data_IF_016097506674
#
_entry.id   IF_016097506674
#
_cell.length_a   1.000
_cell.length_b   1.000
_cell.length_c   1.000
_cell.angle_alpha   90.00
_cell.angle_beta   90.00
_cell.angle_gamma   90.00
#
_symmetry.space_group_name_H-M   'P 1'
#
loop_
_entity.id
_entity.type
_entity.pdbx_description
1 polymer ?
#
# COMPACT_ATOMS: atom_id res chain seq x y z
N UNK A 1 24.07 -7.14 -36.93
CA UNK A 1 22.56 -6.90 -36.42
C UNK A 1 22.20 -7.06 -35.13
N UNK A 2 22.08 -6.22 -33.80
CA UNK A 2 21.91 -6.65 -32.72
C UNK A 2 20.36 -7.21 -32.66
N UNK A 3 19.97 -8.02 -32.21
CA UNK A 3 18.72 -8.63 -31.81
C UNK A 3 17.74 -8.02 -30.77
N UNK A 4 17.17 -7.19 -31.07
CA UNK A 4 16.40 -6.54 -29.82
C UNK A 4 15.74 -7.50 -29.37
N UNK A 5 15.08 -7.43 -28.07
CA UNK A 5 13.72 -8.46 -27.64
C UNK A 5 13.02 -7.14 -27.63
N UNK A 6 11.64 -7.37 -27.58
CA UNK A 6 10.34 -6.44 -27.56
C UNK A 6 9.51 -7.29 -27.80
N UNK A 7 8.54 -7.01 -26.65
CA UNK A 7 7.90 -7.90 -26.13
C UNK A 7 6.26 -7.11 -25.59
N UNK A 8 5.02 -6.70 -26.43
CA UNK A 8 3.71 -6.16 -25.83
C UNK A 8 3.39 -7.35 -25.03
N UNK A 9 2.94 -6.92 -23.42
CA UNK A 9 1.78 -6.89 -22.92
C UNK A 9 0.75 -6.61 -22.80
N UNK A 10 -0.93 -6.89 -23.24
CA UNK A 10 -2.14 -6.78 -22.74
C UNK A 10 -2.26 -6.66 -21.49
N UNK A 11 -2.38 -5.55 -20.78
CA UNK A 11 -2.52 -5.01 -19.00
C UNK A 11 -4.65 -4.90 -19.43
N UNK A 12 -4.99 -5.37 -18.56
CA UNK A 12 -6.62 -4.66 -18.71
C UNK A 12 -6.64 -3.87 -16.79
N UNK A 13 -7.09 -2.67 -17.28
CA UNK A 13 -6.85 -1.75 -16.09
C UNK A 13 -8.57 -0.97 -16.14
N UNK A 14 -9.04 -1.09 -14.98
CA UNK A 14 -10.42 -0.04 -14.87
C UNK A 14 -11.48 -0.53 -15.93
N UNK A 15 -11.12 -1.07 -17.21
CA UNK A 15 -12.00 -1.35 -18.11
C UNK A 15 -11.42 -1.19 -19.11
N UNK A 16 -10.24 -0.54 -19.59
CA UNK A 16 -9.53 -0.14 -20.27
C UNK A 16 -8.43 -1.35 -20.76
N UNK A 17 -8.08 -1.44 -21.78
CA UNK A 17 -6.75 -2.25 -22.44
C UNK A 17 -5.25 -1.21 -22.68
N UNK A 18 -4.68 -1.87 -22.22
CA UNK A 18 -3.15 -0.78 -22.63
C UNK A 18 -2.79 -1.89 -22.55
N UNK A 19 -0.76 -1.28 -22.74
CA UNK A 19 0.18 -2.10 -23.14
C UNK A 19 1.47 -1.65 -21.65
N UNK A 20 2.08 -2.99 -21.73
CA UNK A 20 3.30 -3.05 -21.19
C UNK A 20 4.14 -3.50 -22.17
N UNK A 21 5.37 -2.71 -22.22
CA UNK A 21 6.86 -2.70 -22.95
C UNK A 21 7.94 -3.92 -22.16
N UNK A 22 7.98 -4.85 -22.52
CA UNK A 22 9.87 -5.33 -21.91
C UNK A 22 10.28 -5.45 -23.36
N UNK A 23 11.89 -4.82 -22.88
CA UNK A 23 12.85 -4.56 -23.79
C UNK A 23 14.28 -5.21 -22.77
N UNK A 24 14.82 -5.68 -23.68
CA UNK A 24 16.65 -6.30 -23.55
C UNK A 24 17.48 -4.71 -23.89
N UNK A 25 17.00 -3.39 -24.53
CA UNK A 25 17.57 -2.73 -25.05
C UNK A 25 17.41 -1.55 -24.36
N UNK A 26 18.63 -1.08 -23.57
CA UNK A 26 18.58 0.51 -23.16
C UNK A 26 17.89 1.48 -23.81
N UNK A 27 18.50 1.99 -24.81
CA UNK A 27 18.06 2.76 -25.86
C UNK A 27 16.64 2.71 -26.30
N UNK A 28 16.03 1.52 -26.67
CA UNK A 28 14.41 1.05 -27.13
C UNK A 28 13.91 1.30 -25.60
N UNK A 29 13.86 0.73 -24.42
CA UNK A 29 13.60 0.89 -23.11
C UNK A 29 13.48 3.16 -22.72
N UNK A 30 14.26 3.59 -23.19
CA UNK A 30 14.26 4.70 -22.73
C UNK A 30 13.67 5.91 -23.71
N UNK A 31 13.22 4.98 -25.21
CA UNK A 31 12.31 5.71 -26.08
C UNK A 31 10.99 6.28 -25.25
N UNK A 32 10.67 4.53 -25.69
CA UNK A 32 9.13 4.08 -25.27
C UNK A 32 9.16 4.58 -23.41
N UNK A 33 9.64 4.79 -22.73
CA UNK A 33 9.50 5.63 -21.22
C UNK A 33 9.77 7.07 -21.54
N UNK A 34 10.37 8.00 -23.06
CA UNK A 34 9.94 8.91 -23.11
C UNK A 34 8.59 9.55 -24.23
N UNK A 35 8.37 8.29 -24.36
CA UNK A 35 7.26 8.56 -25.38
C UNK A 35 5.44 8.52 -23.92
N UNK A 36 5.77 8.07 -23.02
CA UNK A 36 5.02 8.11 -21.39
C UNK A 36 4.73 6.60 -21.51
N UNK A 37 5.50 5.42 -21.81
CA UNK A 37 4.79 4.53 -22.20
C UNK A 37 5.13 3.30 -20.61
N UNK A 38 4.30 2.52 -20.42
CA UNK A 38 5.36 1.30 -19.18
C UNK A 38 6.08 0.42 -19.66
N UNK A 39 7.32 0.70 -19.23
CA UNK A 39 8.38 -0.36 -19.41
C UNK A 39 9.05 -0.99 -18.06
N UNK A 40 8.96 -2.15 -18.56
CA UNK A 40 9.60 -3.83 -17.88
C UNK A 40 10.66 -3.94 -18.53
N UNK A 41 11.94 -3.52 -17.87
CA UNK A 41 13.46 -4.05 -18.51
C UNK A 41 13.61 -6.00 -18.46
N UNK A 42 14.30 -6.36 -19.17
CA UNK A 42 14.47 -7.46 -19.34
C UNK A 42 16.11 -7.70 -19.19
N UNK A 43 16.67 -7.99 -18.21
CA UNK A 43 18.39 -8.24 -17.96
C UNK A 43 18.77 -9.81 -18.11
N UNK A 44 19.78 -9.96 -18.53
CA UNK A 44 20.27 -11.47 -19.37
C UNK A 44 21.69 -11.04 -19.15
N UNK A 45 22.58 -11.97 -18.93
CA UNK A 45 24.27 -11.57 -19.25
C UNK A 45 24.71 -10.89 -20.56
N UNK A 46 23.60 -10.78 -21.54
CA UNK A 46 24.21 -10.45 -22.99
C UNK A 46 23.55 -8.61 -22.99
N UNK A 47 23.35 -8.04 -22.10
CA UNK A 47 23.03 -6.85 -22.14
C UNK A 47 23.81 -5.98 -20.45
N UNK A 48 24.38 -7.18 -20.04
CA UNK A 48 24.93 -6.58 -18.69
C UNK A 48 26.28 -5.27 -18.56
N UNK A 49 26.28 -4.92 -19.73
CA UNK A 49 26.82 -3.51 -20.09
C UNK A 49 25.88 -2.32 -20.85
N UNK A 50 24.77 -2.47 -20.21
CA UNK A 50 23.80 -1.36 -20.45
C UNK A 50 23.37 -0.87 -19.40
N UNK A 51 22.66 0.69 -19.53
CA UNK A 51 22.23 1.24 -18.09
C UNK A 51 21.18 1.36 -18.19
N UNK A 52 20.58 0.71 -17.02
CA UNK A 52 18.70 0.26 -16.93
C UNK A 52 18.91 0.96 -15.19
N UNK A 53 19.86 1.41 -15.02
CA UNK A 53 19.57 2.19 -13.50
C UNK A 53 18.51 2.59 -13.32
N UNK A 54 17.84 3.73 -14.34
CA UNK A 54 16.69 4.83 -14.49
C UNK A 54 15.52 3.66 -14.42
N UNK A 55 15.22 2.21 -14.60
CA UNK A 55 14.36 1.83 -14.38
C UNK A 55 14.18 1.06 -13.31
N UNK A 56 12.48 1.22 -12.94
CA UNK A 56 12.11 0.48 -11.52
C UNK A 56 12.33 -0.41 -11.31
N UNK A 57 11.54 -1.23 -12.53
CA UNK A 57 11.35 -2.75 -12.90
C UNK A 57 12.29 -3.44 -13.82
N UNK A 58 12.61 -4.85 -12.92
CA UNK A 58 13.38 -5.40 -14.25
C UNK A 58 12.67 -6.72 -13.83
N UNK A 59 13.39 -7.77 -15.01
CA UNK A 59 13.16 -9.44 -14.97
C UNK A 59 14.20 -10.01 -15.96
N UNK A 60 14.15 -11.28 -14.85
CA UNK A 60 15.54 -12.25 -15.61
C UNK A 60 14.81 -13.55 -16.05
N UNK A 61 13.45 -13.34 -16.58
CA UNK A 61 12.81 -14.12 -16.90
C UNK A 61 11.30 -13.35 -17.75
N UNK A 62 10.70 -13.20 -18.99
CA UNK A 62 10.12 -12.25 -19.34
C UNK A 62 9.06 -13.23 -19.76
N UNK A 63 9.38 -14.78 -19.99
CA UNK A 63 7.61 -15.84 -20.30
C UNK A 63 7.21 -16.21 -18.89
N UNK A 64 7.77 -16.30 -17.87
CA UNK A 64 6.99 -16.75 -16.48
C UNK A 64 6.67 -15.45 -15.78
N UNK A 65 5.71 -14.71 -16.32
CA UNK A 65 5.58 -13.53 -15.54
C UNK A 65 3.92 -13.88 -15.15
N UNK A 66 3.52 -13.58 -13.98
CA UNK A 66 2.58 -13.19 -13.39
C UNK A 66 1.44 -12.46 -13.61
N UNK A 67 -0.17 -12.52 -14.04
CA UNK A 67 -0.53 -11.67 -14.70
C UNK A 67 -0.85 -10.58 -13.46
N UNK A 68 -0.88 -11.32 -12.39
CA UNK A 68 -0.55 -9.78 -11.15
C UNK A 68 0.30 -9.56 -11.27
N UNK A 69 1.41 -9.72 -10.92
CA UNK A 69 2.49 -9.16 -11.46
C UNK A 69 2.61 -8.18 -12.40
N UNK A 70 2.63 -8.26 -13.37
CA UNK A 70 2.06 -7.19 -14.49
C UNK A 70 1.14 -6.38 -14.41
N UNK A 71 -0.14 -6.56 -14.12
CA UNK A 71 -0.82 -5.60 -13.56
C UNK A 71 -0.24 -4.73 -12.74
N UNK A 72 0.46 -5.13 -11.54
CA UNK A 72 1.03 -4.20 -10.70
C UNK A 72 2.07 -3.64 -10.94
N UNK A 73 3.29 -4.29 -11.93
CA UNK A 73 3.96 -3.06 -12.78
C UNK A 73 3.45 -2.02 -13.61
N UNK A 74 2.68 -2.08 -14.56
CA UNK A 74 1.87 -1.46 -15.02
C UNK A 74 0.98 -0.62 -14.20
N UNK A 75 0.38 -0.47 -13.57
CA UNK A 75 -0.39 0.18 -12.35
C UNK A 75 1.04 0.95 -11.67
N UNK A 76 2.21 0.74 -11.57
CA UNK A 76 3.16 1.82 -11.03
C UNK A 76 3.94 2.94 -12.14
N UNK A 77 4.16 1.70 -12.88
CA UNK A 77 4.47 2.73 -14.11
C UNK A 77 3.74 4.03 -14.34
N UNK A 78 2.81 3.60 -14.28
CA UNK A 78 1.87 4.95 -14.74
C UNK A 78 1.03 5.49 -13.61
N UNK A 79 1.46 5.84 -12.60
CA UNK A 79 1.12 6.14 -11.29
C UNK A 79 -0.40 6.41 -10.78
N UNK A 80 -1.18 4.62 -11.17
CA UNK A 80 -2.20 4.31 -10.91
C UNK A 80 -1.87 3.74 -9.70
N UNK A 81 -3.22 3.60 -8.72
CA UNK A 81 -3.16 2.94 -7.30
C UNK A 81 -2.94 1.41 -7.56
N UNK A 82 -2.62 0.58 -6.59
CA UNK A 82 -3.01 -1.14 -7.40
C UNK A 82 -4.01 -1.22 -6.16
N UNK A 83 -4.81 -1.74 -6.52
CA UNK A 83 -6.01 -2.86 -5.74
C UNK A 83 -5.46 -3.48 -4.96
N UNK A 84 -5.37 -3.52 -3.80
CA UNK A 84 -4.88 -4.64 -2.93
C UNK A 84 -5.92 -5.48 -2.45
N UNK A 85 -6.97 -5.45 -2.09
CA UNK A 85 -8.27 -6.35 -1.77
C UNK A 85 -9.52 -5.67 -1.74
N UNK A 86 -10.36 -6.33 -1.54
CA UNK A 86 -11.71 -6.13 -1.38
C UNK A 86 -12.78 -6.43 -0.48
N UNK A 87 -13.57 -5.88 0.28
CA UNK A 87 -14.35 -6.64 1.11
C UNK A 87 -15.96 -6.14 0.59
N UNK A 88 -16.83 -7.07 1.25
CA UNK A 88 -18.44 -7.08 0.55
C UNK A 88 -18.54 -5.01 0.70
N UNK A 89 -18.25 -4.46 1.01
CA UNK A 89 -18.72 -2.70 1.59
C UNK A 89 -17.28 -2.14 0.86
N UNK A 90 -16.34 -2.13 0.91
CA UNK A 90 -15.20 -1.47 0.58
C UNK A 90 -14.02 -2.05 -0.63
N UNK A 91 -13.46 -1.30 -0.92
CA UNK A 91 -12.30 -1.63 -1.73
C UNK A 91 -10.71 -0.72 -1.05
N UNK A 92 -9.74 -1.91 -0.63
CA UNK A 92 -8.68 -1.14 -0.16
C UNK A 92 -7.33 -1.49 -1.29
N UNK A 93 -7.15 0.07 -1.45
CA UNK A 93 -6.38 0.13 -2.61
C UNK A 93 -4.61 1.12 -2.16
N UNK A 94 -3.94 1.11 -3.22
CA UNK A 94 -2.58 2.34 -2.67
C UNK A 94 -3.33 3.58 -2.33
N UNK A 95 -2.52 4.42 -1.31
CA UNK A 95 -2.86 5.81 -1.86
C UNK A 95 -2.42 6.18 -2.24
N UNK A 96 -2.80 7.14 -3.27
CA UNK A 96 -2.63 8.42 -4.02
C UNK A 96 -2.55 9.83 -3.58
N UNK A 97 -1.54 10.96 -4.23
CA UNK A 97 -1.57 12.19 -4.03
C UNK A 97 -3.28 12.53 -3.95
N UNK A 98 -4.13 12.58 -4.43
CA UNK A 98 -5.43 12.95 -5.20
C UNK A 98 -6.39 12.67 -3.66
N UNK A 99 -5.89 11.63 -2.65
CA UNK A 99 -6.84 11.12 -1.38
C UNK A 99 -6.28 12.38 -0.24
N UNK A 100 -5.41 13.01 -0.53
CA UNK A 100 -4.63 13.79 0.71
C UNK A 100 -6.26 14.68 0.90
N UNK A 101 -6.73 15.10 0.34
CA UNK A 101 -7.90 16.13 0.06
C UNK A 101 -9.07 15.69 1.42
N UNK A 102 -9.45 14.09 0.53
CA UNK A 102 -10.44 13.21 1.92
C UNK A 102 -9.66 12.98 2.82
N UNK A 103 -8.00 12.96 2.85
CA UNK A 103 -7.37 12.48 4.86
C UNK A 103 -8.00 13.90 4.79
N UNK A 104 -7.58 15.01 4.75
CA UNK A 104 -7.81 16.53 5.41
C UNK A 104 -8.92 16.51 6.40
N UNK A 105 -10.39 16.13 5.48
CA UNK A 105 -11.57 15.92 5.59
C UNK A 105 -11.75 15.19 7.00
N UNK A 106 -11.10 13.88 6.97
CA UNK A 106 -10.88 12.79 7.76
C UNK A 106 -10.60 13.18 9.06
N UNK A 107 -9.30 14.11 9.31
CA UNK A 107 -8.59 14.49 9.95
C UNK A 107 -8.68 15.73 10.44
N UNK A 108 -9.85 16.64 10.35
CA UNK A 108 -10.31 17.89 11.05
C UNK A 108 -10.70 17.46 11.81
N UNK A 109 -11.51 16.13 11.67
CA UNK A 109 -12.14 15.70 13.08
C UNK A 109 -11.59 15.71 14.70
N UNK A 110 -12.12 16.00 15.47
CA UNK A 110 -11.08 16.01 16.57
C UNK A 110 -11.14 14.96 16.96
N UNK A 111 -11.96 13.72 17.04
CA UNK A 111 -12.12 12.61 17.89
C UNK A 111 -10.87 11.88 16.79
N UNK A 112 -10.75 12.60 15.68
CA UNK A 112 -9.78 11.49 15.06
C UNK A 112 -8.19 11.89 15.17
N UNK A 113 -8.34 12.68 15.84
CA UNK A 113 -6.52 13.05 16.20
C UNK A 113 -6.23 12.98 17.39
N UNK A 114 -7.03 12.92 18.64
CA UNK A 114 -6.93 12.49 19.72
C UNK A 114 -5.92 11.83 19.79
N UNK A 115 -5.60 10.67 19.14
CA UNK A 115 -4.38 9.78 20.08
C UNK A 115 -3.79 9.04 18.67
N UNK A 116 -3.35 10.07 17.62
CA UNK A 116 -2.93 10.08 16.65
C UNK A 116 -1.96 11.37 16.40
N UNK A 117 -1.21 11.04 15.38
CA UNK A 117 -0.24 12.66 14.58
C UNK A 117 -1.41 12.75 13.80
N UNK A 118 -1.51 14.37 13.34
CA UNK A 118 -2.40 14.69 12.40
C UNK A 118 -0.97 14.76 11.35
N UNK A 119 -1.81 15.41 9.95
CA UNK A 119 -1.50 15.41 8.54
C UNK A 119 -0.28 17.01 8.58
N UNK A 120 0.31 17.04 7.86
CA UNK A 120 0.87 18.12 7.81
C UNK A 120 0.61 19.32 7.44
N UNK A 121 0.83 20.23 8.01
CA UNK A 121 -0.26 21.80 7.73
C UNK A 121 -0.69 21.83 6.38
N UNK A 122 0.35 21.91 5.47
CA UNK A 122 0.27 22.35 4.12
C UNK A 122 0.18 21.00 3.39
N UNK A 123 -0.91 21.35 2.35
CA UNK A 123 -1.57 20.08 1.44
C UNK A 123 -0.57 19.77 0.38
N UNK A 124 0.33 20.38 -0.09
CA UNK A 124 1.77 20.04 -0.78
C UNK A 124 2.65 19.54 -0.54
N UNK A 125 2.65 19.77 1.15
CA UNK A 125 3.72 19.27 1.51
C UNK A 125 3.10 17.50 1.96
N UNK A 126 2.37 17.13 2.34
CA UNK A 126 1.54 15.55 2.52
C UNK A 126 1.14 15.15 1.55
N UNK A 127 1.21 16.12 0.17
CA UNK A 127 1.03 15.11 -1.22
C UNK A 127 2.48 14.83 -1.58
N UNK A 128 3.45 15.83 -0.85
CA UNK A 128 4.76 15.46 -1.73
C UNK A 128 5.15 13.82 -0.74
N UNK A 129 5.00 13.84 0.70
CA UNK A 129 4.92 12.85 1.68
C UNK A 129 4.03 11.34 0.95
N UNK A 130 3.05 11.60 0.52
CA UNK A 130 2.23 10.37 -0.44
C UNK A 130 3.07 10.02 -1.53
N UNK A 131 3.40 10.94 -2.14
CA UNK A 131 4.54 10.48 -3.67
C UNK A 131 5.67 9.72 -2.69
N UNK A 132 6.45 10.37 -1.83
CA UNK A 132 7.61 9.80 -1.27
C UNK A 132 7.31 8.37 -0.63
N UNK A 133 6.18 8.20 -0.18
CA UNK A 133 5.48 7.12 0.61
C UNK A 133 5.68 6.25 -0.62
N UNK A 134 4.51 6.59 -1.55
CA UNK A 134 4.75 5.54 -2.57
C UNK A 134 5.73 4.87 -3.32
N UNK A 135 6.87 5.85 -3.59
CA UNK A 135 8.09 5.45 -4.15
C UNK A 135 9.02 4.75 -3.22
N UNK A 136 8.90 4.73 -1.96
CA UNK A 136 9.49 4.29 -0.79
C UNK A 136 9.01 2.70 0.14
N UNK A 137 7.68 3.28 0.46
CA UNK A 137 7.09 1.99 1.23
C UNK A 137 6.40 0.64 -0.09
N UNK A 138 5.51 1.61 -0.81
CA UNK A 138 5.01 0.27 -1.14
C UNK A 138 5.88 -0.77 -2.17
N UNK A 139 6.64 0.22 -3.04
CA UNK A 139 7.35 -0.09 -4.20
C UNK A 139 8.93 -1.04 -3.05
N UNK A 140 9.27 -0.85 -2.00
CA UNK A 140 10.38 -2.10 -1.45
C UNK A 140 9.72 -2.53 -0.64
N UNK A 141 8.79 -2.53 0.30
CA UNK A 141 8.19 -3.67 1.25
C UNK A 141 7.04 -4.50 0.65
N UNK A 142 6.37 -3.71 -0.50
CA UNK A 142 5.52 -4.52 -1.31
C UNK A 142 3.96 -3.97 -0.20
N UNK A 143 3.78 -3.62 0.91
CA UNK A 143 2.76 -3.10 1.85
C UNK A 143 2.81 -2.12 2.39
N UNK A 144 1.94 -1.74 2.66
CA UNK A 144 1.60 -0.30 3.85
C UNK A 144 0.13 0.50 4.40
N UNK A 145 0.27 1.25 4.55
CA UNK A 145 -1.39 1.72 5.16
C UNK A 145 -1.72 2.13 3.87
N UNK A 146 -2.71 1.90 3.34
CA UNK A 146 -3.84 1.90 2.47
C UNK A 146 -4.78 2.71 2.63
N UNK A 147 -5.35 3.63 1.53
CA UNK A 147 -6.76 4.02 1.26
C UNK A 147 -7.97 3.37 1.47
N UNK A 148 -8.77 3.12 2.33
CA UNK A 148 -10.26 2.28 2.68
C UNK A 148 -11.65 3.34 1.57
N UNK A 149 -12.04 3.25 0.66
CA UNK A 149 -12.77 3.74 -0.55
C UNK A 149 -13.80 2.56 0.04
N UNK A 150 -15.13 3.57 0.08
CA UNK A 150 -16.93 2.35 0.05
C UNK A 150 -17.30 2.36 -1.34
N UNK A 151 -17.48 1.11 -1.29
CA UNK A 151 -17.97 1.11 -3.08
C UNK A 151 -19.23 1.59 -2.98
N UNK A 152 -20.15 2.02 -2.32
CA UNK A 152 -21.85 2.38 -2.99
C UNK A 152 -21.01 3.74 -3.37
N UNK A 153 -20.87 4.47 -2.74
CA UNK A 153 -20.66 5.81 -2.65
C UNK A 153 -19.26 6.25 -3.84
N UNK A 154 -18.20 5.58 -3.40
CA UNK A 154 -17.12 6.08 -4.14
C UNK A 154 -16.20 6.73 -3.15
N UNK A 155 -16.64 7.23 -2.23
CA UNK A 155 -15.91 8.04 -1.04
C UNK A 155 -14.55 7.13 -0.35
N UNK A 156 -14.07 8.36 -0.21
CA UNK A 156 -12.76 8.08 0.82
C UNK A 156 -13.05 7.78 2.28
N UNK A 157 -13.01 6.61 2.59
CA UNK A 157 -13.46 6.67 4.12
C UNK A 157 -12.31 6.55 5.15
N UNK A 158 -11.43 6.39 5.23
CA UNK A 158 -10.11 5.83 5.76
C UNK A 158 -9.24 5.29 5.56
N UNK A 159 -8.14 4.90 5.87
CA UNK A 159 -7.48 4.36 6.06
C UNK A 159 -6.46 3.15 6.33
N UNK A 160 -6.08 2.11 6.18
CA UNK A 160 -5.80 1.11 6.98
C UNK A 160 -4.61 0.17 6.50
N UNK A 161 -4.49 -0.69 7.28
CA UNK A 161 -2.85 -1.45 6.23
C UNK A 161 -1.57 -2.10 7.77
N UNK A 162 -0.75 -2.00 6.94
CA UNK A 162 0.47 -2.33 8.15
C UNK A 162 1.51 -1.80 7.39
N UNK A 163 2.71 -1.56 8.65
CA UNK A 163 3.72 -0.21 8.68
C UNK A 163 4.85 -1.11 9.39
N UNK A 164 6.07 -1.28 9.35
CA UNK A 164 6.96 -1.47 9.78
C UNK A 164 7.33 -0.55 11.29
N UNK A 165 7.48 -0.41 12.37
CA UNK A 165 7.77 0.74 13.63
C UNK A 165 9.19 0.39 13.52
N UNK A 166 10.31 1.36 13.73
CA UNK A 166 11.54 1.18 14.24
C UNK A 166 11.00 1.11 15.90
N UNK A 167 12.00 0.09 16.26
CA UNK A 167 12.45 -0.50 17.85
C UNK A 167 11.14 -1.92 18.09
N UNK A 168 10.09 -2.63 16.85
CA UNK A 168 9.58 -3.26 17.17
C UNK A 168 9.78 -4.36 15.98
N UNK A 169 9.49 -5.43 16.10
CA UNK A 169 9.92 -7.04 15.52
C UNK A 169 8.62 -7.33 14.19
N UNK A 170 7.90 -7.24 14.72
CA UNK A 170 6.45 -7.47 13.95
C UNK A 170 5.63 -6.41 13.32
N UNK A 171 5.29 -6.24 12.30
CA UNK A 171 4.43 -5.18 11.24
C UNK A 171 3.32 -5.14 12.20
N UNK A 172 2.80 -3.37 12.24
CA UNK A 172 1.82 -2.59 13.07
C UNK A 172 0.54 -2.43 11.87
N UNK A 173 -0.53 -3.13 12.41
CA UNK A 173 -1.84 -2.75 12.07
C UNK A 173 -2.30 -1.97 12.17
N UNK A 174 -2.43 -0.45 11.60
CA UNK A 174 -2.91 0.86 11.74
C UNK A 174 -4.31 0.90 10.94
N UNK A 175 -5.56 1.64 11.60
CA UNK A 175 -6.42 1.89 10.89
C UNK A 175 -7.08 3.42 11.55
N UNK A 176 -7.88 4.27 10.64
CA UNK A 176 -8.86 5.10 11.22
C UNK A 176 -9.94 5.22 9.71
N UNK A 177 -10.90 4.78 10.68
CA UNK A 177 -12.57 5.48 9.57
C UNK A 177 -12.86 6.78 10.08
N UNK A 178 -13.13 7.71 9.01
CA UNK A 178 -13.81 8.94 9.18
C UNK A 178 -14.96 8.73 10.20
N UNK A 179 -15.77 9.66 10.99
CA UNK A 179 -16.24 9.66 11.79
C UNK A 179 -18.02 9.16 11.39
N UNK A 180 -18.10 9.97 10.21
CA UNK A 180 -19.04 9.52 9.25
C UNK A 180 -19.83 7.97 9.11
N UNK A 181 -18.21 7.42 9.37
CA UNK A 181 -18.49 5.45 8.68
C UNK A 181 -18.34 4.94 10.02
N UNK A 182 -17.70 5.69 11.15
CA UNK A 182 -17.51 5.16 12.47
C UNK A 182 -18.61 3.84 12.94
N UNK A 183 -18.26 2.88 13.92
CA UNK A 183 -19.73 2.54 14.54
C UNK A 183 -20.40 1.55 13.91
N UNK A 184 -20.79 1.90 12.32
CA UNK A 184 -20.96 1.14 11.29
C UNK A 184 -20.27 -0.60 10.89
N UNK A 185 -19.28 -0.84 11.33
CA UNK A 185 -18.89 -1.77 11.38
C UNK A 185 -17.45 -1.71 9.96
N UNK A 186 -17.10 -0.88 9.50
CA UNK A 186 -16.35 -1.00 8.62
C UNK A 186 -15.08 -1.26 9.43
N UNK A 187 -14.70 -0.59 10.11
CA UNK A 187 -13.28 -0.52 10.61
C UNK A 187 -12.84 -2.31 11.30
N UNK A 188 -14.00 -3.20 11.88
CA UNK A 188 -14.04 -4.21 11.95
C UNK A 188 -13.33 -5.07 10.60
N UNK A 189 -14.14 -4.39 9.20
CA UNK A 189 -14.51 -5.18 8.04
C UNK A 189 -13.54 -5.31 7.08
N UNK A 190 -12.48 -4.36 7.68
CA UNK A 190 -11.50 -3.80 6.38
C UNK A 190 -10.58 -4.28 7.12
N UNK A 191 -10.13 -3.70 8.78
CA UNK A 191 -8.71 -4.98 9.26
C UNK A 191 -8.91 -5.85 9.38
N UNK A 192 -10.11 -7.04 9.51
CA UNK A 192 -10.44 -8.39 9.23
C UNK A 192 -9.39 -8.82 8.15
N UNK A 193 -10.05 -8.02 7.02
CA UNK A 193 -9.40 -8.38 5.53
C UNK A 193 -8.02 -8.07 5.53
N UNK A 194 -7.26 -7.13 6.05
CA UNK A 194 -6.25 -6.63 6.55
C UNK A 194 -5.48 -7.72 6.65
N UNK A 195 -5.83 -8.32 7.55
CA UNK A 195 -5.11 -9.36 8.80
C UNK A 195 -5.36 -10.86 7.95
N UNK A 196 -5.91 -10.97 6.79
CA UNK A 196 -6.56 -12.40 6.39
C UNK A 196 -5.00 -12.34 4.98
N UNK A 197 -5.12 -10.83 4.35
CA UNK A 197 -4.37 -10.56 3.59
C UNK A 197 -2.89 -10.69 4.00
N UNK A 198 -2.48 -10.34 5.23
CA UNK A 198 -1.25 -10.40 5.99
C UNK A 198 -1.10 -11.56 5.72
N UNK A 199 -1.26 -12.62 6.40
CA UNK A 199 -1.09 -14.58 6.29
C UNK A 199 -1.50 -14.67 5.15
N UNK A 200 -2.00 -14.43 3.85
CA UNK A 200 -1.92 -15.60 2.87
C UNK A 200 -1.24 -14.65 1.54
N UNK A 201 -1.06 -13.60 1.81
CA UNK A 201 -0.36 -13.11 0.52
C UNK A 201 0.89 -12.56 1.28
N UNK A 202 1.35 -11.96 2.38
CA UNK A 202 2.51 -11.26 2.79
C UNK A 202 3.69 -12.54 3.88
N UNK A 203 2.50 -13.65 3.76
CA UNK A 203 3.15 -14.86 4.88
C UNK A 203 3.25 -14.18 6.12
N UNK A 204 2.82 -13.11 6.86
CA UNK A 204 2.91 -12.46 8.14
C UNK A 204 2.45 -14.15 9.08
N UNK A 205 3.06 -14.41 10.11
CA UNK A 205 2.62 -15.48 11.24
C UNK A 205 2.02 -14.66 12.30
N UNK A 206 2.60 -13.14 12.84
CA UNK A 206 2.14 -12.07 13.70
C UNK A 206 2.37 -11.14 13.43
N UNK A 207 1.27 -10.02 13.44
CA UNK A 207 1.26 -8.89 13.78
C UNK A 207 1.06 -7.87 15.09
N UNK A 208 1.51 -6.87 15.14
CA UNK A 208 1.38 -6.24 16.39
C UNK A 208 0.25 -4.90 16.28
N UNK A 209 -0.31 -4.22 17.22
CA UNK A 209 -1.03 -3.03 17.08
C UNK A 209 -0.51 -2.33 18.68
N UNK A 210 -0.10 -1.00 17.86
CA UNK A 210 0.19 0.15 19.93
C UNK A 210 -1.20 0.87 19.63
N UNK A 211 -1.80 0.87 20.75
CA UNK A 211 -2.88 1.37 20.97
C UNK A 211 -2.52 2.08 22.17
N UNK A 212 -2.83 3.37 22.16
CA UNK A 212 -3.02 4.87 22.95
C UNK A 212 -4.03 4.21 24.66
N UNK A 213 -3.45 4.21 26.02
CA UNK A 213 -4.44 3.56 26.67
C UNK A 213 -5.33 4.07 26.61
N UNK A 214 -5.61 5.85 26.48
CA UNK A 214 -6.56 5.99 26.61
C UNK A 214 -7.80 6.00 25.82
N UNK A 215 -7.44 5.51 24.32
CA UNK A 215 -8.66 4.51 23.35
C UNK A 215 -9.32 3.48 23.06
N UNK A 216 -9.85 3.43 24.09
CA UNK A 216 -11.02 2.35 24.31
C UNK A 216 -11.70 1.55 22.89
N UNK A 217 -11.78 3.02 22.29
CA UNK A 217 -12.49 1.75 21.08
C UNK A 217 -11.87 1.26 19.90
N UNK A 218 -10.47 1.61 19.46
CA UNK A 218 -9.51 1.25 19.58
C UNK A 218 -8.79 -0.51 19.83
N UNK A 219 -9.13 -0.10 20.86
CA UNK A 219 -8.51 -1.38 22.52
C UNK A 219 -9.68 -2.31 21.92
N UNK A 220 -11.13 -1.99 21.70
CA UNK A 220 -12.14 -3.31 21.56
C UNK A 220 -12.23 -3.54 20.74
N UNK A 221 -11.74 -2.69 19.96
CA UNK A 221 -12.11 -3.33 17.90
C UNK A 221 -10.59 -4.86 17.86
N UNK A 222 -9.23 -4.19 18.73
CA UNK A 222 -8.52 -5.02 19.14
C UNK A 222 -8.72 -6.66 19.24
N UNK A 223 -9.50 -6.21 20.57
CA UNK A 223 -9.98 -7.23 21.51
C UNK A 223 -10.43 -8.17 20.48
N UNK A 224 -11.84 -7.56 19.35
CA UNK A 224 -12.89 -8.56 18.89
C UNK A 224 -12.21 -8.97 17.74
N UNK A 225 -10.78 -8.58 16.88
CA UNK A 225 -10.02 -9.01 16.65
C UNK A 225 -9.01 -10.52 16.68
N UNK A 226 -8.89 -10.49 18.13
CA UNK A 226 -8.64 -11.49 18.61
C UNK A 226 -7.04 -10.99 19.55
N UNK A 227 -6.43 -9.72 19.44
CA UNK A 227 -5.10 -9.49 20.08
C UNK A 227 -5.48 -9.64 21.16
N UNK A 228 -4.40 -9.51 21.82
CA UNK A 228 -4.24 -10.04 23.36
C UNK A 228 -2.84 -8.81 23.38
N UNK A 229 -3.27 -8.41 24.60
CA UNK A 229 -1.97 -7.52 25.49
C UNK A 229 -0.80 -8.21 25.72
N UNK A 230 0.19 -7.69 25.38
CA UNK A 230 1.60 -8.03 25.59
C UNK A 230 2.23 -7.27 26.86
N UNK A 231 2.29 -5.91 26.51
CA UNK A 231 3.26 -5.11 27.35
C UNK A 231 2.49 -3.75 27.52
N UNK A 232 3.18 -2.99 27.96
CA UNK A 232 3.08 -1.55 28.35
C UNK A 232 4.48 -0.86 27.69
N UNK A 233 3.99 0.01 26.55
CA UNK A 233 5.21 0.72 26.19
C UNK A 233 5.00 2.49 26.30
N UNK A 234 6.02 3.46 26.50
CA UNK A 234 5.59 4.65 26.39
C UNK A 234 6.66 5.31 25.38
N UNK A 235 6.23 5.80 24.32
CA UNK A 235 6.67 6.29 23.00
C UNK A 235 6.32 7.61 22.93
N UNK A 236 7.06 8.73 22.70
CA UNK A 236 7.29 10.07 22.78
C UNK A 236 6.49 10.61 23.75
N UNK A 237 6.54 10.35 25.13
CA UNK A 237 5.49 10.79 26.62
C UNK A 237 4.44 10.33 26.28
N UNK A 238 3.74 9.20 25.32
CA UNK A 238 2.28 8.75 25.91
C UNK A 238 2.97 7.53 26.01
N UNK A 239 1.14 6.87 26.49
CA UNK A 239 1.68 5.33 27.08
C UNK A 239 0.68 4.41 26.33
N UNK A 240 1.00 3.52 25.85
CA UNK A 240 0.59 2.28 25.09
C UNK A 240 0.42 1.42 25.30
N UNK A 241 -0.25 0.41 25.08
CA UNK A 241 -0.45 -1.12 25.06
C UNK A 241 0.11 -1.69 24.12
N UNK A 242 0.88 -2.35 23.66
CA UNK A 242 1.78 -3.11 22.45
C UNK A 242 0.63 -4.48 22.52
N UNK A 243 -0.04 -4.44 21.81
CA UNK A 243 -1.06 -5.97 21.16
C UNK A 243 -0.14 -6.59 20.13
N UNK A 244 -0.53 -8.04 20.66
CA UNK A 244 0.19 -8.92 19.32
C UNK A 244 -1.16 -9.86 19.48
N UNK A 245 -1.08 -10.38 18.01
CA UNK A 245 -1.80 -11.39 17.41
C UNK A 245 -0.86 -12.24 15.97
N UNK A 246 -1.37 -13.98 16.82
CA UNK A 246 -0.63 -15.08 15.91
C UNK A 246 -1.87 -14.74 14.40
N UNK A 247 -0.92 -14.84 13.58
CA UNK A 247 -2.05 -15.03 12.76
C UNK A 247 -1.78 -16.63 11.79
N UNK A 248 -3.22 -17.11 11.24
CA UNK A 248 -2.52 -18.63 10.94
C UNK A 248 -2.03 -18.86 9.66
N UNK A 249 -1.08 -19.83 9.56
CA UNK A 249 -0.23 -20.09 8.88
C UNK A 249 -0.44 -20.53 7.86
#
# INVERSE_FOLDING_TARGET
>A
MKLIYLKEIKVKTDGQEDLLYITDDAETAETLRSEGEAVLVYLHPGNAGQDFSRFLFAVEDPEELEPEYVERVYRRLKGLPWHILETPRCLIRETTPEDVEDFYRIYSHPDITKYMEGLYPEVEQEKQYVREYIKKVYTYYGFGVWTVVEKESGAVIGRAGLSCREGFEDPELGFIIGVLWQRKGYAREVCRAVLAYASAALEFTKVQALVETGNAASLELCRQLGFHRDSEVTLKGREYYLLLKELPG
#
